data_IF_663341203455
#
_entry.id   IF_663341203455
#
_cell.length_a   1.000
_cell.length_b   1.000
_cell.length_c   1.000
_cell.angle_alpha   90.00
_cell.angle_beta   90.00
_cell.angle_gamma   90.00
#
_symmetry.space_group_name_H-M   'P 1'
#
loop_
_entity.id
_entity.type
_entity.pdbx_description
1 polymer ?
#
# COMPACT_ATOMS: atom_id res chain seq x y z
N UNK A 1 -2.09 -55.06 -4.02
CA UNK A 1 -0.32 -54.81 -2.81
C UNK A 1 1.00 -54.81 -3.71
N UNK A 2 0.91 -53.98 -5.05
CA UNK A 2 2.07 -53.90 -5.75
C UNK A 2 2.50 -52.07 -5.60
N UNK A 3 1.56 -51.31 -5.29
CA UNK A 3 2.04 -49.51 -5.72
C UNK A 3 2.54 -49.19 -4.48
N UNK A 4 2.35 -49.57 -3.09
CA UNK A 4 3.64 -49.38 -1.78
C UNK A 4 5.15 -49.67 -2.65
N UNK A 5 5.37 -50.13 -3.13
CA UNK A 5 6.54 -50.39 -3.30
C UNK A 5 7.83 -49.45 -4.29
N UNK A 6 6.49 -48.70 -5.05
CA UNK A 6 7.40 -48.19 -6.03
C UNK A 6 7.64 -46.44 -5.83
N UNK A 7 6.31 -46.06 -4.92
CA UNK A 7 6.65 -44.40 -3.99
C UNK A 7 7.97 -44.71 -3.54
N UNK A 8 8.04 -46.01 -2.74
CA UNK A 8 9.09 -45.60 -1.75
C UNK A 8 10.29 -45.90 -2.39
N UNK A 9 10.46 -46.14 -4.17
CA UNK A 9 11.72 -46.31 -4.49
C UNK A 9 11.87 -44.71 -5.40
N UNK A 10 11.03 -43.98 -5.56
CA UNK A 10 11.47 -42.62 -5.88
C UNK A 10 11.34 -41.63 -4.79
N UNK A 11 11.09 -41.90 -4.05
CA UNK A 11 11.15 -41.09 -2.78
C UNK A 11 12.44 -41.40 -1.80
N UNK A 12 13.16 -42.59 -2.07
CA UNK A 12 14.22 -42.65 -1.60
C UNK A 12 15.59 -42.36 -2.67
N UNK A 13 15.18 -42.36 -3.86
CA UNK A 13 16.12 -41.87 -4.95
C UNK A 13 16.21 -40.40 -4.85
N UNK A 14 15.15 -39.51 -4.62
CA UNK A 14 14.48 -38.55 -4.40
C UNK A 14 15.70 -37.80 -3.57
N UNK A 15 15.57 -38.40 -2.48
CA UNK A 15 16.00 -37.68 -1.20
C UNK A 15 17.94 -38.57 -1.35
N UNK A 16 18.26 -39.14 -2.02
CA UNK A 16 19.39 -39.51 -2.46
C UNK A 16 20.34 -38.37 -3.21
N UNK A 17 19.52 -37.64 -4.41
CA UNK A 17 19.77 -36.94 -5.08
C UNK A 17 19.09 -35.85 -5.15
N UNK A 18 19.84 -35.03 -4.36
CA UNK A 18 19.50 -33.63 -3.97
C UNK A 18 18.88 -32.32 -5.27
N UNK A 19 19.80 -32.52 -6.08
CA UNK A 19 19.32 -32.00 -7.54
C UNK A 19 17.96 -32.28 -8.27
N UNK A 20 18.01 -33.68 -8.08
CA UNK A 20 16.62 -33.97 -8.75
C UNK A 20 15.84 -33.86 -7.95
N UNK A 21 15.78 -34.23 -6.17
CA UNK A 21 14.57 -33.19 -5.68
C UNK A 21 14.39 -32.09 -5.87
N UNK A 22 15.70 -31.12 -5.86
CA UNK A 22 15.13 -29.55 -6.18
C UNK A 22 14.72 -29.67 -7.47
N UNK A 23 15.17 -29.85 -9.00
CA UNK A 23 14.42 -30.48 -9.93
C UNK A 23 12.78 -30.45 -9.51
N UNK A 24 12.35 -31.39 -8.78
CA UNK A 24 11.13 -32.53 -9.16
C UNK A 24 10.62 -31.04 -7.75
N UNK A 25 10.59 -30.64 -6.98
CA UNK A 25 10.12 -29.12 -6.20
C UNK A 25 10.03 -27.78 -6.85
N UNK A 26 10.73 -27.54 -8.05
CA UNK A 26 10.35 -26.57 -8.86
C UNK A 26 9.63 -26.81 -9.77
N UNK A 27 9.05 -28.30 -10.39
CA UNK A 27 8.16 -28.32 -11.39
C UNK A 27 6.87 -28.26 -10.38
N UNK A 28 7.11 -29.03 -9.00
CA UNK A 28 5.30 -28.96 -8.37
C UNK A 28 5.20 -27.50 -7.90
N UNK A 29 6.40 -26.79 -7.79
CA UNK A 29 5.59 -25.21 -7.14
C UNK A 29 5.35 -24.18 -8.46
N UNK A 30 5.70 -24.66 -9.84
CA UNK A 30 5.73 -23.99 -10.52
C UNK A 30 4.40 -24.38 -11.46
N UNK A 31 3.70 -25.85 -11.03
CA UNK A 31 2.29 -25.58 -11.44
C UNK A 31 1.50 -25.01 -11.30
N UNK A 32 1.52 -24.72 -9.77
CA UNK A 32 0.43 -23.72 -9.55
C UNK A 32 0.91 -21.89 -9.83
N UNK A 33 1.99 -21.64 -9.90
CA UNK A 33 2.40 -20.31 -10.41
C UNK A 33 2.17 -20.09 -11.95
N UNK A 34 1.94 -21.23 -12.82
CA UNK A 34 1.34 -21.59 -14.31
C UNK A 34 0.31 -21.47 -14.42
N UNK A 35 -0.15 -22.54 -13.77
CA UNK A 35 -1.76 -22.20 -13.92
C UNK A 35 -2.68 -22.01 -13.03
N UNK A 36 -2.40 -21.05 -12.17
CA UNK A 36 -3.02 -20.29 -10.93
C UNK A 36 -2.52 -18.78 -11.62
N UNK A 37 -1.92 -18.35 -11.20
CA UNK A 37 -1.08 -16.77 -11.60
C UNK A 37 -1.27 -16.42 -12.85
N UNK A 38 -0.34 -17.16 -13.78
CA UNK A 38 0.08 -16.54 -15.24
C UNK A 38 -1.03 -16.43 -15.85
N UNK A 39 -2.38 -17.32 -15.93
CA UNK A 39 -3.78 -17.27 -16.59
C UNK A 39 -3.91 -15.70 -15.94
N UNK A 40 -4.14 -14.90 -14.68
CA UNK A 40 -4.53 -13.75 -14.05
C UNK A 40 -3.83 -12.32 -15.03
N UNK A 41 -2.99 -12.88 -15.40
CA UNK A 41 -2.33 -12.23 -16.48
C UNK A 41 -2.96 -11.69 -17.93
N UNK A 42 -3.54 -12.26 -18.37
CA UNK A 42 -4.43 -12.48 -19.99
C UNK A 42 -5.74 -12.38 -19.66
N UNK A 43 -6.23 -12.69 -18.65
CA UNK A 43 -7.62 -12.56 -18.56
C UNK A 43 -7.78 -11.53 -18.05
N UNK A 44 -8.75 -10.19 -18.82
CA UNK A 44 -9.27 -8.94 -19.13
C UNK A 44 -10.17 -8.47 -17.40
N UNK A 45 -10.88 -9.60 -17.20
CA UNK A 45 -12.21 -9.31 -15.68
C UNK A 45 -10.92 -9.42 -14.56
N UNK A 46 -9.61 -9.84 -14.83
CA UNK A 46 -8.50 -9.72 -13.27
C UNK A 46 -7.22 -8.39 -13.46
N UNK A 47 -7.19 -7.98 -14.94
CA UNK A 47 -6.49 -7.38 -15.38
C UNK A 47 -7.09 -5.60 -15.64
N UNK A 48 -8.54 -6.02 -15.17
CA UNK A 48 -9.16 -4.65 -15.15
C UNK A 48 -9.18 -3.83 -13.70
N UNK A 49 -7.80 -3.37 -13.38
CA UNK A 49 -7.43 -3.05 -12.10
C UNK A 49 -8.81 -1.69 -11.63
N UNK A 50 -9.28 -1.19 -12.46
CA UNK A 50 -10.51 -0.37 -12.15
C UNK A 50 -11.14 -0.08 -13.27
N UNK A 51 -12.67 -0.99 -12.31
CA UNK A 51 -14.14 -1.12 -12.97
C UNK A 51 -14.68 0.65 -12.37
N UNK A 52 -14.31 1.54 -11.67
CA UNK A 52 -14.68 2.52 -11.07
C UNK A 52 -13.96 4.08 -12.02
N UNK A 53 -13.76 4.00 -12.92
CA UNK A 53 -12.88 5.15 -13.83
C UNK A 53 -13.12 6.38 -13.39
N UNK A 54 -14.12 6.74 -12.74
CA UNK A 54 -14.94 7.92 -12.07
C UNK A 54 -14.63 8.53 -10.85
N UNK A 55 -13.57 7.52 -10.20
CA UNK A 55 -12.83 7.65 -9.02
C UNK A 55 -11.34 8.11 -9.33
N UNK A 56 -10.84 7.98 -10.66
CA UNK A 56 -9.63 8.25 -10.53
C UNK A 56 -9.46 9.95 -11.14
N UNK A 57 -8.63 10.58 -10.82
CA UNK A 57 -8.66 12.05 -11.66
C UNK A 57 -8.01 12.10 -12.22
N UNK A 58 -8.79 12.87 -12.73
CA UNK A 58 -9.00 13.37 -14.72
C UNK A 58 -8.24 14.46 -14.94
N UNK A 59 -6.71 14.06 -14.94
CA UNK A 59 -5.33 15.06 -14.53
C UNK A 59 -5.60 15.81 -15.76
N UNK A 60 -5.64 17.25 -16.02
CA UNK A 60 -5.57 18.06 -17.70
C UNK A 60 -3.95 18.23 -17.79
N UNK A 61 -4.03 18.47 -18.95
CA UNK A 61 -2.71 18.73 -19.56
C UNK A 61 -2.09 20.09 -19.19
N UNK A 62 -1.08 19.80 -18.17
CA UNK A 62 -0.33 21.31 -17.69
C UNK A 62 -0.68 21.42 -16.68
N UNK A 63 -1.70 20.31 -15.51
CA UNK A 63 -1.27 20.24 -14.25
C UNK A 63 -0.65 19.48 -13.92
N UNK A 64 -0.11 19.77 -12.54
CA UNK A 64 0.77 19.09 -11.66
C UNK A 64 0.18 18.29 -10.50
N UNK A 65 0.81 17.31 -9.45
CA UNK A 65 0.10 17.15 -8.65
C UNK A 65 -0.47 18.12 -7.72
N UNK A 66 0.20 18.83 -7.42
CA UNK A 66 0.25 20.44 -6.61
C UNK A 66 -1.69 20.86 -6.96
N UNK A 67 -1.71 21.06 -8.27
CA UNK A 67 -3.26 21.09 -8.58
C UNK A 67 -4.41 20.17 -8.25
N UNK A 68 -4.29 19.17 -7.51
CA UNK A 68 -5.37 18.26 -7.06
C UNK A 68 -5.85 18.62 -5.68
N UNK A 69 -7.47 18.76 -5.55
CA UNK A 69 -7.93 18.65 -4.54
C UNK A 69 -8.68 17.60 -4.08
N UNK A 70 -8.95 17.44 -2.35
CA UNK A 70 -9.56 16.36 -1.98
C UNK A 70 -10.92 15.87 -2.36
N UNK A 71 -10.63 14.86 -3.10
CA UNK A 71 -12.29 14.54 -3.18
C UNK A 71 -11.93 13.91 -5.04
N UNK A 72 -11.27 14.81 -5.84
CA UNK A 72 -11.25 15.23 -7.05
C UNK A 72 -10.85 13.83 -8.04
N UNK A 73 -10.57 12.46 -6.80
CA UNK A 73 -10.38 11.30 -7.30
C UNK A 73 -8.43 10.52 -7.27
N UNK A 74 -8.25 9.62 -7.31
CA UNK A 74 -7.16 8.94 -6.95
C UNK A 74 -6.15 8.98 -7.70
N UNK A 75 -5.12 9.70 -7.34
CA UNK A 75 -3.90 10.36 -7.93
C UNK A 75 -2.56 9.20 -7.34
N UNK A 76 -1.64 9.78 -8.02
CA UNK A 76 0.01 9.02 -7.37
C UNK A 76 -0.04 9.78 -6.05
N UNK A 77 0.63 9.20 -5.09
CA UNK A 77 0.94 10.24 -4.13
C UNK A 77 1.99 11.62 -4.29
N UNK A 78 2.06 12.60 -3.61
CA UNK A 78 3.38 13.34 -4.06
C UNK A 78 4.36 12.86 -3.41
N UNK A 79 5.50 13.62 -3.44
CA UNK A 79 6.91 13.15 -3.34
C UNK A 79 7.07 12.77 -1.69
N UNK A 80 6.31 14.16 -1.07
CA UNK A 80 6.19 14.06 0.11
C UNK A 80 5.18 12.91 0.96
N UNK A 81 4.09 12.15 0.26
CA UNK A 81 3.27 11.47 1.16
C UNK A 81 3.99 9.99 0.53
N UNK A 82 4.83 9.85 -0.70
CA UNK A 82 5.25 8.67 -0.93
C UNK A 82 6.54 8.22 0.14
N UNK A 83 6.75 9.44 0.74
CA UNK A 83 8.63 9.53 1.64
C UNK A 83 7.60 9.15 2.57
N UNK A 84 6.37 9.39 2.89
CA UNK A 84 5.71 8.77 3.94
C UNK A 84 5.16 7.58 4.44
N UNK A 85 4.86 6.85 3.11
CA UNK A 85 4.59 6.01 2.74
C UNK A 85 5.72 5.05 3.04
N UNK A 86 6.74 5.24 2.45
CA UNK A 86 7.99 4.44 2.81
C UNK A 86 8.03 4.11 4.34
N UNK A 87 8.49 5.63 4.97
CA UNK A 87 8.35 5.24 6.26
C UNK A 87 7.87 4.59 7.19
N UNK A 88 6.09 4.47 6.30
CA UNK A 88 5.33 3.71 7.67
C UNK A 88 5.72 2.38 6.99
N UNK A 89 5.85 1.81 5.79
CA UNK A 89 6.31 0.18 5.66
C UNK A 89 7.52 -0.04 6.48
N UNK A 90 8.80 1.08 6.34
CA UNK A 90 10.12 0.59 7.12
C UNK A 90 10.16 0.56 9.07
N UNK A 91 9.05 1.54 9.17
CA UNK A 91 8.70 1.26 10.52
C UNK A 91 7.25 0.45 10.89
N UNK A 92 7.46 -0.65 10.01
CA UNK A 92 6.49 -1.66 10.19
C UNK A 92 4.72 -1.22 10.88
N UNK A 93 4.26 -0.11 10.59
CA UNK A 93 2.64 0.68 10.66
C UNK A 93 2.33 -0.32 10.41
N UNK A 94 2.13 -0.97 9.21
CA UNK A 94 1.09 -2.04 8.89
C UNK A 94 0.91 -3.35 9.53
N UNK A 95 1.98 -3.55 10.25
CA UNK A 95 1.71 -4.79 11.24
C UNK A 95 0.68 -4.70 12.82
N UNK A 96 0.53 -3.53 12.90
CA UNK A 96 -0.53 -3.35 13.72
C UNK A 96 -1.31 -2.29 13.27
N UNK A 97 -1.74 -1.88 11.89
CA UNK A 97 -2.59 -0.69 11.42
C UNK A 97 -3.26 -1.24 10.30
N UNK A 98 -3.98 -1.89 10.21
CA UNK A 98 -4.82 -2.39 8.41
C UNK A 98 -5.31 -0.44 7.94
N UNK A 99 -5.06 -0.97 6.88
CA UNK A 99 -5.59 0.00 6.04
C UNK A 99 -6.88 -0.07 4.69
N UNK A 100 -7.87 -1.29 5.30
CA UNK A 100 -8.65 -2.25 4.64
C UNK A 100 -9.89 -2.14 5.55
N UNK A 101 -11.17 -1.22 4.86
CA UNK A 101 -12.44 -1.40 5.50
C UNK A 101 -12.67 -2.41 5.20
N UNK A 102 -13.58 -3.31 5.76
CA UNK A 102 -14.31 -4.50 5.60
C UNK A 102 -15.37 -4.23 4.76
N UNK A 103 -16.47 -4.90 3.92
CA UNK A 103 -17.97 -5.11 3.70
C UNK A 103 -18.48 -5.43 4.95
N UNK A 104 -18.67 -5.25 6.10
CA UNK A 104 -19.40 -5.48 7.26
C UNK A 104 -20.38 -4.36 8.03
N UNK A 105 -21.37 -4.80 8.43
CA UNK A 105 -22.40 -3.57 9.05
C UNK A 105 -21.50 -3.03 10.08
N UNK A 106 -20.60 -3.55 11.19
CA UNK A 106 -20.01 -3.13 12.27
C UNK A 106 -18.59 -2.24 12.06
N UNK A 107 -17.80 -2.63 10.77
CA UNK A 107 -16.89 -1.68 9.97
C UNK A 107 -16.97 -0.69 9.41
N UNK A 108 -18.16 -0.79 8.65
CA UNK A 108 -18.71 0.23 8.15
C UNK A 108 -19.54 1.52 9.21
N UNK A 109 -20.36 1.24 10.04
CA UNK A 109 -20.34 2.33 10.98
C UNK A 109 -19.43 2.32 12.30
N UNK A 110 -18.13 2.03 12.19
CA UNK A 110 -16.85 2.18 13.05
C UNK A 110 -16.30 3.10 12.04
N UNK A 111 -15.61 3.26 10.55
CA UNK A 111 -14.49 3.36 9.64
C UNK A 111 -15.34 3.82 8.89
N UNK A 112 -16.79 3.43 8.31
CA UNK A 112 -17.30 4.61 6.94
C UNK A 112 -17.06 3.42 5.89
N UNK A 113 -17.44 3.66 4.35
CA UNK A 113 -17.26 3.26 3.53
C UNK A 113 -16.51 1.88 3.55
N UNK A 114 -16.60 0.68 3.77
CA UNK A 114 -15.62 -0.52 2.61
C UNK A 114 -15.04 0.31 1.40
N UNK A 115 -13.15 -0.23 1.98
CA UNK A 115 -12.04 0.00 0.87
C UNK A 115 -12.89 -0.83 -0.22
N UNK A 116 -11.90 0.00 -1.48
CA UNK A 116 -12.01 -0.69 -3.08
C UNK A 116 -10.95 -0.41 -4.03
N UNK A 117 -10.95 -1.58 -4.14
CA UNK A 117 -9.59 -1.60 -4.79
C UNK A 117 -8.92 -0.94 -5.07
N UNK A 118 -10.07 0.12 -6.06
CA UNK A 118 -8.81 1.59 -7.04
C UNK A 118 -8.79 2.29 -5.70
N UNK A 119 -8.90 2.63 -4.55
CA UNK A 119 -8.92 3.12 -3.67
C UNK A 119 -6.89 3.06 -3.26
N UNK A 120 -6.48 2.10 -3.73
CA UNK A 120 -5.06 1.34 -3.76
C UNK A 120 -4.02 0.98 -5.17
N UNK A 121 -4.70 1.23 -6.08
CA UNK A 121 -4.54 1.50 -7.27
C UNK A 121 -3.04 1.69 -7.83
N UNK A 122 -2.22 2.40 -6.87
CA UNK A 122 -1.38 3.30 -7.14
C UNK A 122 -0.19 2.86 -5.95
N UNK A 123 -1.05 1.82 -5.25
CA UNK A 123 -0.07 1.08 -4.04
C UNK A 123 0.60 0.16 -4.49
N UNK A 124 2.35 0.42 -4.58
CA UNK A 124 2.47 -1.43 -4.66
C UNK A 124 3.74 -1.58 -3.62
N UNK A 125 3.63 -2.11 -2.42
CA UNK A 125 2.23 -3.45 -2.64
C UNK A 125 1.62 -2.74 -1.86
N UNK A 126 0.06 -2.94 -2.13
CA UNK A 126 -0.91 -2.46 -1.15
C UNK A 126 -0.97 -2.77 0.44
N UNK A 127 -1.51 -1.66 1.08
CA UNK A 127 -1.37 -1.65 2.62
C UNK A 127 -2.49 -2.05 2.68
N UNK A 128 -2.86 -3.38 2.76
CA UNK A 128 -3.80 -4.01 2.94
C UNK A 128 -3.93 -5.06 4.00
N UNK A 129 -4.08 -4.22 4.91
CA UNK A 129 -3.42 -5.56 6.47
C UNK A 129 -5.07 -5.85 7.27
N UNK A 130 -4.73 -6.99 7.80
CA UNK A 130 -5.48 -7.87 8.84
C UNK A 130 -5.50 -7.35 10.16
N UNK A 131 -4.79 -7.09 10.52
CA UNK A 131 -4.06 -7.07 11.65
C UNK A 131 -4.56 -5.42 12.16
N UNK A 132 -5.19 -5.84 13.60
CA UNK A 132 -5.51 -4.38 14.38
C UNK A 132 -5.49 -4.23 15.54
N UNK A 133 -3.76 -4.02 15.91
CA UNK A 133 -3.82 -3.79 17.24
C UNK A 133 -3.48 -2.28 17.49
N UNK A 134 -4.06 -1.56 16.59
CA UNK A 134 -4.56 -0.18 16.71
C UNK A 134 -5.38 -0.04 15.71
N UNK A 135 -5.69 1.27 15.61
CA UNK A 135 -7.64 1.04 14.58
C UNK A 135 -7.35 1.19 13.16
N UNK A 136 -8.01 0.28 12.49
CA UNK A 136 -7.84 0.98 10.60
C UNK A 136 -7.76 2.61 10.50
N UNK A 137 -6.75 2.59 9.38
CA UNK A 137 -6.35 4.12 9.25
C UNK A 137 -6.57 4.01 7.80
N UNK A 138 -7.19 3.92 7.10
CA UNK A 138 -7.86 4.08 5.68
C UNK A 138 -8.97 5.05 5.64
N UNK A 139 -9.36 5.44 6.26
CA UNK A 139 -10.21 7.20 6.68
C UNK A 139 -9.85 7.93 7.64
N UNK A 140 -8.13 8.19 7.82
CA UNK A 140 -7.96 8.79 8.76
C UNK A 140 -7.76 10.66 8.54
N UNK A 141 -7.02 10.54 7.06
CA UNK A 141 -7.30 11.91 6.62
C UNK A 141 -8.20 12.93 6.87
N UNK A 142 -7.56 14.15 7.64
CA UNK A 142 -8.61 14.78 8.04
C UNK A 142 -8.94 15.01 9.55
N UNK A 143 -9.01 13.69 10.13
CA UNK A 143 -9.71 13.37 11.55
C UNK A 143 -9.25 14.02 12.63
N UNK A 144 -8.00 14.06 12.16
CA UNK A 144 -6.68 14.65 13.76
C UNK A 144 -5.81 15.52 12.72
N UNK A 145 -5.53 16.95 13.82
CA UNK A 145 -4.21 17.97 13.23
C UNK A 145 -3.20 17.22 13.24
N UNK A 146 -2.18 17.72 12.36
CA UNK A 146 -0.90 17.74 11.57
C UNK A 146 0.08 17.27 13.32
N UNK A 147 -0.66 18.50 14.40
CA UNK A 147 0.35 18.43 15.40
C UNK A 147 -0.05 17.00 16.38
N UNK A 148 -1.35 16.65 16.23
CA UNK A 148 -1.71 15.52 17.11
C UNK A 148 -0.96 14.73 16.33
N UNK A 149 -0.59 14.14 14.87
CA UNK A 149 -0.40 13.38 14.83
C UNK A 149 1.29 13.36 14.70
N UNK A 150 2.02 14.34 15.30
CA UNK A 150 3.32 14.40 15.41
C UNK A 150 3.00 14.01 17.35
N UNK A 151 2.40 14.58 18.06
CA UNK A 151 2.58 14.30 19.20
C UNK A 151 2.09 12.27 19.66
N UNK A 152 1.36 11.90 18.59
CA UNK A 152 0.93 10.47 18.62
C UNK A 152 2.23 9.86 18.54
N UNK A 153 3.08 10.06 17.32
CA UNK A 153 4.25 9.59 16.97
C UNK A 153 5.13 9.32 17.47
N UNK A 154 5.46 10.58 18.79
CA UNK A 154 6.92 10.96 19.17
C UNK A 154 6.61 10.22 20.67
N UNK A 155 5.55 10.36 21.11
CA UNK A 155 5.21 9.72 22.35
C UNK A 155 3.26 9.16 22.21
N UNK A 156 2.71 7.98 21.86
CA UNK A 156 1.09 8.00 21.65
C UNK A 156 0.45 8.07 22.93
N UNK A 157 0.73 7.73 24.20
CA UNK A 157 0.46 7.84 25.44
C UNK A 157 0.30 9.38 25.62
N UNK A 158 1.03 10.21 25.84
CA UNK A 158 0.43 11.85 25.46
C UNK A 158 -0.63 12.38 25.48
N UNK A 159 -1.31 11.78 24.09
CA UNK A 159 -2.28 12.23 23.64
C UNK A 159 -3.53 10.96 24.03
N UNK A 160 -3.02 9.87 23.67
CA UNK A 160 -3.97 8.06 24.20
C UNK A 160 -3.18 7.51 25.53
N UNK A 161 -3.80 7.74 26.69
CA UNK A 161 -3.06 7.31 27.30
C UNK A 161 -3.01 5.68 27.90
N UNK A 162 -4.11 5.18 26.98
CA UNK A 162 -3.99 3.56 27.09
C UNK A 162 -3.57 2.99 25.89
N UNK A 163 -2.40 3.94 25.17
CA UNK A 163 -1.72 3.38 24.02
C UNK A 163 -0.78 2.61 23.94
N UNK A 164 -0.74 1.45 23.93
CA UNK A 164 0.52 0.13 23.68
C UNK A 164 1.24 0.37 22.42
N UNK A 165 0.95 1.51 21.23
CA UNK A 165 1.87 1.95 19.94
C UNK A 165 3.20 2.22 20.94
N UNK A 166 4.22 2.16 20.25
CA UNK A 166 5.74 2.22 20.37
C UNK A 166 6.02 3.80 20.13
N UNK A 167 6.92 4.29 21.16
CA UNK A 167 6.56 5.51 20.41
C UNK A 167 8.12 5.60 19.15
N UNK A 168 7.57 6.22 18.43
CA UNK A 168 8.86 6.81 17.17
C UNK A 168 9.51 8.03 17.33
N UNK A 169 10.22 8.47 18.09
CA UNK A 169 10.65 10.00 18.25
C UNK A 169 11.92 10.21 16.88
N UNK A 170 12.49 9.08 16.30
CA UNK A 170 13.70 9.21 15.31
C UNK A 170 13.32 10.20 14.15
N UNK A 171 11.92 9.80 14.21
CA UNK A 171 11.23 10.04 12.41
C UNK A 171 11.70 11.78 12.43
N UNK A 172 11.39 12.86 13.68
CA UNK A 172 12.11 13.95 13.24
C UNK A 172 13.33 14.51 13.04
N UNK A 173 14.29 13.60 13.12
CA UNK A 173 15.31 13.76 13.40
C UNK A 173 16.10 13.42 11.78
N UNK A 174 15.20 12.43 11.19
CA UNK A 174 15.92 11.68 9.98
C UNK A 174 15.33 12.76 8.65
N UNK A 175 16.28 13.29 7.89
CA UNK A 175 16.06 13.92 6.83
C UNK A 175 15.75 13.27 5.57
N UNK A 176 14.59 13.45 4.78
CA UNK A 176 14.50 12.90 3.54
C UNK A 176 15.48 13.83 2.98
N UNK A 177 15.55 12.81 1.88
CA UNK A 177 16.65 12.58 0.25
C UNK A 177 15.90 12.80 -0.37
N UNK A 178 16.25 14.15 -1.28
CA UNK A 178 15.60 14.10 -3.06
C UNK A 178 15.59 13.47 -3.96
N UNK A 179 17.06 12.58 -4.05
CA UNK A 179 17.89 12.18 -5.13
C UNK A 179 17.11 10.64 -4.95
N UNK A 180 16.96 10.31 -3.47
CA UNK A 180 15.97 8.73 -3.10
C UNK A 180 14.57 8.56 -3.58
N UNK A 181 14.35 10.02 -3.49
CA UNK A 181 12.50 9.97 -3.25
C UNK A 181 12.56 10.05 -5.49
N UNK A 182 12.84 10.65 -5.91
CA UNK A 182 13.12 10.95 -6.99
C UNK A 182 13.54 9.10 -7.74
N UNK A 183 14.47 8.69 -7.61
CA UNK A 183 14.55 7.38 -7.76
C UNK A 183 13.49 6.26 -7.37
N UNK A 184 12.63 6.55 -6.44
CA UNK A 184 11.46 5.47 -6.34
C UNK A 184 10.57 6.18 -6.89
N UNK A 185 10.18 7.67 -7.37
CA UNK A 185 9.18 7.80 -8.10
C UNK A 185 9.26 7.27 -9.76
N UNK A 186 11.14 7.34 -9.76
CA UNK A 186 11.20 6.46 -11.37
C UNK A 186 10.33 4.93 -10.91
N UNK A 187 10.96 4.17 -10.30
CA UNK A 187 10.95 2.56 -9.90
C UNK A 187 9.15 2.24 -10.25
N UNK A 188 8.58 3.45 -9.36
CA UNK A 188 6.64 3.49 -9.57
C UNK A 188 6.36 3.81 -10.71
N UNK A 189 6.98 4.49 -11.46
CA UNK A 189 6.24 4.73 -12.42
C UNK A 189 6.77 3.72 -13.74
N UNK A 190 7.87 3.10 -13.46
CA UNK A 190 7.88 2.17 -14.30
C UNK A 190 7.35 0.84 -14.36
N UNK A 191 7.03 0.80 -13.47
CA UNK A 191 4.88 -0.62 -13.07
C UNK A 191 4.40 0.44 -13.36
N UNK A 192 4.12 1.20 -13.76
CA UNK A 192 2.81 2.31 -14.41
C UNK A 192 2.44 2.81 -13.43
N UNK A 193 2.79 3.52 -12.25
CA UNK A 193 2.28 4.62 -11.75
C UNK A 193 1.94 5.76 -12.77
N UNK A 194 1.56 7.01 -13.10
CA UNK A 194 1.51 7.66 -14.06
C UNK A 194 2.16 8.77 -13.54
N UNK A 195 3.22 8.91 -13.15
CA UNK A 195 3.95 10.24 -12.75
C UNK A 195 4.49 10.86 -14.54
N UNK A 196 4.06 12.42 -13.92
CA UNK A 196 5.42 12.46 -15.31
C UNK A 196 6.52 12.96 -14.98
N UNK A 197 7.77 13.22 -15.75
CA UNK A 197 8.60 13.85 -16.02
C UNK A 197 8.94 14.65 -14.81
N UNK A 198 8.26 16.16 -15.01
CA UNK A 198 7.94 16.92 -14.21
C UNK A 198 7.42 17.11 -12.72
N UNK A 199 6.62 15.86 -12.21
CA UNK A 199 6.39 15.39 -10.95
C UNK A 199 8.05 14.97 -10.24
N UNK A 200 8.56 14.22 -11.26
CA UNK A 200 9.42 13.40 -10.64
C UNK A 200 10.64 14.36 -10.40
N UNK A 201 11.05 15.40 -11.54
CA UNK A 201 12.20 16.99 -11.38
C UNK A 201 11.83 17.61 -10.15
N UNK A 202 10.26 18.14 -9.93
CA UNK A 202 9.78 19.13 -8.45
C UNK A 202 10.33 18.11 -7.63
N UNK A 203 10.35 16.87 -7.43
CA UNK A 203 10.13 15.75 -6.11
C UNK A 203 10.74 16.34 -4.99
N UNK A 204 12.68 16.78 -5.42
CA UNK A 204 13.40 16.87 -5.02
C UNK A 204 13.42 18.42 -4.09
N UNK A 205 12.72 19.23 -4.44
CA UNK A 205 12.14 20.74 -3.80
C UNK A 205 10.85 20.21 -2.81
N UNK A 206 10.51 19.56 -3.26
CA UNK A 206 9.57 19.22 -2.24
C UNK A 206 9.37 19.05 -1.05
N UNK A 207 10.71 17.74 -0.73
CA UNK A 207 10.91 17.53 0.10
C UNK A 207 12.34 18.04 0.56
N UNK A 208 12.81 18.85 0.29
CA UNK A 208 13.71 19.71 0.52
C UNK A 208 13.37 20.87 1.92
N UNK A 209 14.63 20.10 3.29
CA UNK A 209 14.54 20.42 4.48
C UNK A 209 13.30 19.76 5.40
N UNK A 210 12.70 18.61 4.73
CA UNK A 210 11.75 17.90 5.33
C UNK A 210 12.42 16.71 5.99
N UNK A 211 11.45 15.89 7.00
CA UNK A 211 11.52 15.27 7.74
C UNK A 211 10.56 13.96 7.95
N UNK A 212 11.17 12.57 8.13
CA UNK A 212 10.12 11.98 7.87
C UNK A 212 9.10 11.72 8.44
N UNK A 213 9.27 12.70 9.84
CA UNK A 213 7.85 12.84 10.56
C UNK A 213 6.68 13.69 9.56
N UNK A 214 7.30 14.28 9.29
CA UNK A 214 6.88 15.60 8.37
C UNK A 214 6.29 14.93 6.76
N UNK A 215 6.72 13.64 6.43
CA UNK A 215 6.50 12.89 5.20
C UNK A 215 5.51 12.19 5.87
N UNK A 216 5.09 11.49 7.15
CA UNK A 216 4.46 10.43 7.83
C UNK A 216 3.04 11.03 8.05
N UNK A 217 2.96 12.65 8.53
CA UNK A 217 1.87 13.05 8.49
C UNK A 217 1.60 13.67 7.31
N UNK A 218 2.12 13.68 6.03
CA UNK A 218 1.40 13.93 5.02
C UNK A 218 1.03 12.53 4.26
N UNK A 219 1.31 11.71 4.20
CA UNK A 219 0.72 10.17 4.36
C UNK A 219 -0.25 10.03 5.27
N UNK A 220 -0.20 10.29 6.37
CA UNK A 220 -1.38 10.19 7.44
C UNK A 220 -2.80 10.77 6.69
N UNK A 221 -2.44 12.32 6.82
CA UNK A 221 -3.96 13.07 5.83
C UNK A 221 -4.24 12.63 4.86
N UNK A 222 -3.63 12.28 4.06
CA UNK A 222 -4.11 11.99 2.15
C UNK A 222 -5.33 10.51 2.44
N UNK A 223 -4.75 9.68 3.57
CA UNK A 223 -5.64 8.51 3.57
C UNK A 223 -6.87 8.89 3.49
N UNK A 224 -7.70 8.11 2.38
CA UNK A 224 -9.37 8.14 2.53
C UNK A 224 -9.69 9.48 1.97
N UNK A 225 -9.17 10.74 2.14
CA UNK A 225 -9.25 11.71 1.34
C UNK A 225 -9.61 11.86 0.11
N UNK A 226 -8.66 11.01 -1.08
CA UNK A 226 -8.82 11.62 -2.25
C UNK A 226 -9.99 11.14 -3.21
N UNK A 227 -11.30 10.08 -2.86
CA UNK A 227 -12.11 9.86 -3.57
C UNK A 227 -13.16 10.09 -2.48
N UNK A 228 -14.26 10.90 -3.13
CA UNK A 228 -15.68 10.90 -2.13
C UNK A 228 -16.52 9.85 -3.03
N UNK A 229 -16.56 8.63 -1.62
CA UNK A 229 -17.56 7.56 -2.21
C UNK A 229 -19.00 7.92 -1.50
N UNK A 230 -19.85 7.04 -2.66
CA UNK A 230 -21.41 7.67 -2.33
C UNK A 230 -22.12 6.15 -1.70
N UNK A 231 -22.29 6.66 -0.39
CA UNK A 231 -22.89 5.23 0.40
C UNK A 231 -23.83 4.71 0.34
N UNK A 232 -24.59 5.44 -0.74
CA UNK A 232 -25.41 4.91 -1.22
C UNK A 232 -25.53 3.91 -2.39
N UNK A 233 -24.13 3.66 -2.72
CA UNK A 233 -24.06 3.31 -4.22
C UNK A 233 -23.57 2.16 -3.53
N UNK A 234 -23.43 0.28 -4.47
CA UNK A 234 -23.02 -0.54 -4.52
C UNK A 234 -22.19 -0.39 -5.29
N UNK A 235 -20.82 -0.13 -4.87
CA UNK A 235 -19.18 -0.80 -5.90
C UNK A 235 -18.91 -1.72 -6.21
N UNK A 236 -19.22 -2.51 -7.23
CA UNK A 236 -19.10 -3.93 -7.51
C UNK A 236 -17.52 -4.05 -8.06
N UNK A 237 -16.78 -4.58 -7.40
CA UNK A 237 -15.48 -4.75 -8.20
C UNK A 237 -15.29 -6.11 -8.57
#
# INVERSE_FOLDING_TARGET
MSSNNESGRLQSWLERNIFAMFVALLIVLSVGGLVEIVPLFYLESTMEQNKTPELVWQRKEGQTLADWQPGEGMRPYTALELAGRDAYQREGCYLCHSQMIRPFRDEKERYGHYSLAAESMYDHPFQWGSKRTGPDIARLGGKYSDDWHRKHLRAPRSVVPESVMPNYPWLKDNMLDGEEIQAHMRGMKAIGVPYTEEDIAAAAQEVEGKNQEDAMVAYLQVLGTMTKLDESKAYRE
#
